data_IF_271186679549
#
_entry.id   IF_271186679549
#
_cell.length_a   1.000
_cell.length_b   1.000
_cell.length_c   1.000
_cell.angle_alpha   90.00
_cell.angle_beta   90.00
_cell.angle_gamma   90.00
#
_symmetry.space_group_name_H-M   'P 1'
#
loop_
_entity.id
_entity.type
_entity.pdbx_description
1 polymer ?
#
# COMPACT_ATOMS: atom_id res chain seq x y z
N UNK A 1 -19.66 11.60 21.36
CA UNK A 1 -19.87 10.53 20.95
C UNK A 1 -19.34 9.42 20.96
N UNK A 2 -20.28 8.20 21.89
CA UNK A 2 -20.24 6.76 21.74
C UNK A 2 -19.17 6.04 20.87
N UNK A 3 -18.66 5.53 21.14
CA UNK A 3 -17.56 4.82 20.45
C UNK A 3 -18.50 3.31 19.81
N UNK A 4 -19.22 2.88 20.51
CA UNK A 4 -20.08 2.06 19.81
C UNK A 4 -21.17 3.00 18.91
N UNK A 5 -21.61 3.79 19.37
CA UNK A 5 -22.89 4.23 18.64
C UNK A 5 -21.99 4.75 17.30
N UNK A 6 -20.39 5.20 17.42
CA UNK A 6 -19.98 5.65 15.89
C UNK A 6 -19.78 5.19 15.18
N UNK A 7 -19.01 3.91 15.66
CA UNK A 7 -18.80 2.30 14.94
C UNK A 7 -20.13 2.24 14.04
N UNK A 8 -21.22 2.26 15.07
CA UNK A 8 -22.75 1.94 14.26
C UNK A 8 -23.19 2.86 13.15
N UNK A 9 -23.00 4.04 13.37
CA UNK A 9 -22.92 4.96 12.03
C UNK A 9 -21.95 4.69 11.02
N UNK A 10 -20.93 4.23 11.03
CA UNK A 10 -19.90 3.87 10.18
C UNK A 10 -20.55 2.83 9.32
N UNK A 11 -20.69 1.80 10.00
CA UNK A 11 -21.46 0.58 9.74
C UNK A 11 -22.42 0.74 8.37
N UNK A 12 -23.64 1.82 9.29
CA UNK A 12 -24.97 2.28 8.69
C UNK A 12 -24.35 3.50 7.18
N UNK A 13 -22.95 3.73 7.00
CA UNK A 13 -23.05 4.51 6.00
C UNK A 13 -22.51 3.98 5.25
N UNK A 14 -21.48 2.94 5.38
CA UNK A 14 -21.30 1.43 4.51
C UNK A 14 -21.90 1.04 3.98
N UNK A 15 -22.95 0.55 4.12
CA UNK A 15 -24.30 -0.30 4.01
C UNK A 15 -25.30 0.59 2.82
N UNK A 16 -25.27 1.59 3.18
CA UNK A 16 -26.15 2.87 2.51
C UNK A 16 -25.40 3.79 0.96
N UNK A 17 -23.70 2.95 1.53
CA UNK A 17 -22.92 3.91 -0.04
C UNK A 17 -22.16 5.50 0.17
N UNK A 18 -23.10 5.99 2.07
CA UNK A 18 -22.31 7.12 1.92
C UNK A 18 -21.09 7.08 2.36
N UNK A 19 -20.37 6.60 2.47
CA UNK A 19 -19.02 5.96 2.74
C UNK A 19 -18.82 5.43 1.69
N UNK A 20 -17.96 5.75 0.84
CA UNK A 20 -17.30 4.71 -0.47
C UNK A 20 -15.83 4.00 0.06
N UNK A 21 -15.60 2.83 -0.14
CA UNK A 21 -14.80 2.19 0.10
C UNK A 21 -14.28 2.12 -1.26
N UNK A 22 -13.10 2.82 -1.55
CA UNK A 22 -11.80 2.97 -3.01
C UNK A 22 -11.01 2.01 -3.08
N UNK A 23 -11.07 0.83 -4.04
CA UNK A 23 -9.54 0.47 -4.18
C UNK A 23 -8.47 0.93 -4.47
N UNK A 24 -7.49 0.98 -3.79
CA UNK A 24 -5.72 1.19 -4.03
C UNK A 24 -4.69 0.26 -4.20
N UNK A 25 -5.44 -0.86 -4.32
CA UNK A 25 -4.38 -1.69 -4.88
C UNK A 25 -4.38 -2.09 -6.81
N UNK A 26 -3.39 -2.57 -6.87
CA UNK A 26 -3.46 -2.75 -8.39
C UNK A 26 -3.08 -4.47 -8.56
N UNK A 27 -3.74 -4.78 -9.39
CA UNK A 27 -3.41 -6.25 -9.88
C UNK A 27 -2.11 -6.78 -9.51
N UNK A 28 -2.37 -7.96 -8.43
CA UNK A 28 -0.88 -9.17 -8.27
C UNK A 28 -0.85 -10.37 -9.31
N UNK A 29 -0.09 -10.60 -10.17
CA UNK A 29 0.21 -11.59 -11.01
C UNK A 29 1.51 -11.47 -11.67
N UNK A 30 1.51 -12.40 -12.67
CA UNK A 30 2.80 -12.31 -13.50
C UNK A 30 3.34 -11.32 -13.97
N UNK A 31 2.57 -10.32 -14.71
CA UNK A 31 2.46 -9.28 -15.20
C UNK A 31 2.87 -7.66 -14.13
N UNK A 32 3.09 -8.14 -12.93
CA UNK A 32 2.96 -7.40 -12.05
C UNK A 32 4.30 -6.42 -12.16
N UNK A 33 4.44 -5.32 -12.33
CA UNK A 33 5.97 -4.24 -12.21
C UNK A 33 6.84 -5.14 -11.15
N UNK A 34 7.63 -5.26 -10.90
CA UNK A 34 9.01 -5.72 -9.71
C UNK A 34 10.23 -4.85 -9.90
N UNK A 35 10.44 -4.24 -9.13
CA UNK A 35 11.95 -3.62 -8.73
C UNK A 35 12.92 -5.08 -8.94
N UNK A 36 13.77 -3.82 -10.01
CA UNK A 36 15.13 -4.69 -10.06
C UNK A 36 16.27 -3.68 -9.93
N UNK A 37 17.12 -4.47 -9.22
CA UNK A 37 18.30 -3.74 -8.60
C UNK A 37 19.59 -4.02 -9.92
N UNK A 38 20.81 -3.26 -9.58
CA UNK A 38 22.19 -3.78 -10.36
C UNK A 38 22.60 -4.89 -9.47
N UNK A 39 22.45 -5.69 -10.05
CA UNK A 39 22.90 -7.21 -9.95
C UNK A 39 24.31 -7.54 -9.37
N UNK A 40 25.20 -6.19 -9.31
CA UNK A 40 26.66 -6.40 -8.59
C UNK A 40 26.41 -5.94 -7.16
N UNK A 41 25.24 -5.40 -7.14
CA UNK A 41 24.96 -4.81 -5.66
C UNK A 41 24.19 -5.92 -4.92
N UNK A 42 22.72 -6.02 -5.36
CA UNK A 42 21.68 -7.02 -4.97
C UNK A 42 21.24 -8.09 -5.76
N UNK A 43 20.22 -9.02 -5.03
CA UNK A 43 19.69 -9.94 -5.68
C UNK A 43 18.32 -9.25 -5.32
N UNK A 44 17.60 -9.69 -7.01
CA UNK A 44 16.25 -9.38 -7.17
C UNK A 44 15.03 -10.11 -6.33
N UNK A 45 14.29 -9.76 -5.76
CA UNK A 45 12.95 -9.88 -5.14
C UNK A 45 12.49 -11.09 -6.51
N UNK A 46 12.03 -12.04 -6.18
CA UNK A 46 11.73 -13.32 -7.39
C UNK A 46 10.38 -12.22 -7.98
N UNK A 47 9.75 -13.44 -9.54
CA UNK A 47 8.86 -12.69 -9.67
C UNK A 47 7.94 -13.27 -9.53
N UNK A 48 6.69 -12.66 -9.75
CA UNK A 48 5.44 -13.28 -8.99
C UNK A 48 4.68 -14.46 -9.42
N UNK A 49 4.29 -15.75 -9.47
CA UNK A 49 3.84 -16.47 -9.75
C UNK A 49 2.72 -17.41 -9.34
N UNK A 50 1.56 -17.74 -10.31
CA UNK A 50 0.40 -17.97 -9.37
C UNK A 50 0.61 -19.72 -10.24
N UNK A 51 0.20 -20.62 -9.46
CA UNK A 51 0.18 -22.08 -9.78
C UNK A 51 -0.82 -22.57 -9.50
N UNK A 52 -2.06 -23.63 -10.05
CA UNK A 52 -3.10 -23.70 -9.91
C UNK A 52 -2.80 -25.61 -8.79
N UNK A 53 -3.44 -25.47 -8.05
CA UNK A 53 -3.64 -27.02 -7.57
C UNK A 53 -4.27 -27.35 -7.87
N UNK A 54 -5.83 -26.80 -8.29
CA UNK A 54 -6.84 -27.88 -8.54
C UNK A 54 -7.51 -26.97 -8.93
N UNK A 55 -8.42 -26.87 -10.10
CA UNK A 55 -9.63 -26.45 -10.52
C UNK A 55 -11.22 -27.31 -11.10
N UNK A 56 -11.83 -27.58 -9.99
CA UNK A 56 -12.93 -29.06 -10.02
C UNK A 56 -12.54 -29.52 -10.51
N UNK A 57 -11.52 -30.54 -10.33
CA UNK A 57 -10.73 -31.35 -11.36
C UNK A 57 -10.18 -33.00 -10.40
N UNK A 58 -9.53 -33.36 -11.21
CA UNK A 58 -9.03 -34.49 -10.22
C UNK A 58 -8.22 -34.71 -9.14
N UNK A 59 -7.80 -32.94 -8.65
CA UNK A 59 -6.75 -32.96 -7.92
C UNK A 59 -7.47 -31.75 -6.73
N UNK A 60 -9.22 -31.46 -7.17
CA UNK A 60 -10.00 -31.29 -6.55
C UNK A 60 -10.92 -31.06 -6.38
N UNK A 61 -12.27 -31.69 -6.66
CA UNK A 61 -12.85 -32.48 -7.15
C UNK A 61 -14.35 -30.97 -7.09
N UNK A 62 -14.09 -29.89 -5.99
CA UNK A 62 -15.02 -29.29 -5.45
C UNK A 62 -14.68 -27.90 -5.10
N UNK A 63 -13.25 -28.10 -5.53
CA UNK A 63 -13.00 -26.18 -5.45
C UNK A 63 -11.57 -26.12 -6.46
N UNK A 64 -11.55 -24.26 -6.39
CA UNK A 64 -11.11 -24.40 -7.12
C UNK A 64 -9.78 -23.29 -6.25
N UNK A 65 -8.17 -23.02 -6.08
CA UNK A 65 -7.22 -22.90 -5.36
C UNK A 65 -5.99 -22.99 -6.07
N UNK A 66 -4.73 -21.70 -5.69
CA UNK A 66 -3.76 -21.70 -6.59
C UNK A 66 -2.64 -21.33 -5.24
N UNK A 67 -1.44 -21.96 -5.55
CA UNK A 67 -0.23 -21.22 -4.32
C UNK A 67 0.62 -20.09 -5.44
N UNK A 68 1.58 -19.36 -4.20
CA UNK A 68 1.84 -18.58 -5.19
C UNK A 68 3.49 -18.43 -4.79
N UNK A 69 4.14 -17.93 -5.97
CA UNK A 69 5.59 -17.55 -5.65
C UNK A 69 5.45 -16.47 -5.03
N UNK A 70 6.02 -15.56 -4.48
CA UNK A 70 5.59 -14.03 -3.90
C UNK A 70 6.88 -13.55 -2.73
N UNK A 71 7.30 -12.65 -3.52
CA UNK A 71 8.54 -11.95 -2.61
C UNK A 71 7.17 -10.86 -2.32
N UNK A 72 8.19 -10.37 -0.72
CA UNK A 72 7.12 -9.37 0.14
C UNK A 72 6.87 -7.91 -0.41
N UNK A 73 7.97 -7.75 -1.23
CA UNK A 73 7.94 -6.21 -1.92
C UNK A 73 7.32 -6.34 -3.02
N UNK A 74 6.45 -6.75 -3.42
CA UNK A 74 5.57 -6.96 -5.07
C UNK A 74 3.99 -6.48 -4.88
N UNK A 75 4.02 -5.42 -6.01
CA UNK A 75 3.01 -5.11 -6.19
C UNK A 75 2.52 -3.67 -5.03
N UNK A 76 1.39 -3.18 -4.95
CA UNK A 76 0.85 -2.70 -4.17
C UNK A 76 1.13 -3.46 -2.40
N UNK A 77 2.27 -3.15 -1.99
CA UNK A 77 2.88 -3.09 -0.49
C UNK A 77 2.79 -2.56 0.75
N UNK A 78 3.71 -2.91 2.03
CA UNK A 78 3.72 -2.28 3.00
C UNK A 78 5.31 -2.60 3.69
N UNK A 79 6.31 -1.36 3.48
CA UNK A 79 7.47 -1.81 4.06
C UNK A 79 7.73 -1.42 5.68
N UNK A 80 7.96 -3.09 6.32
CA UNK A 80 7.71 -2.06 7.48
C UNK A 80 9.75 -1.81 7.90
N UNK A 81 9.34 -0.79 9.14
CA UNK A 81 10.79 -0.52 9.54
C UNK A 81 11.66 -1.75 9.56
N UNK A 82 11.97 -2.93 9.56
CA UNK A 82 12.90 -3.32 9.36
C UNK A 82 13.59 -4.05 7.88
N UNK A 83 12.46 -3.62 6.99
CA UNK A 83 12.67 -3.77 5.82
C UNK A 83 14.29 -3.00 5.82
N UNK A 84 14.49 -1.86 6.56
CA UNK A 84 15.66 -0.96 5.93
C UNK A 84 17.06 -0.98 7.08
N UNK A 85 18.10 -1.23 6.57
CA UNK A 85 19.14 -1.56 8.00
C UNK A 85 19.09 -0.03 9.05
N UNK A 86 18.69 0.77 8.83
CA UNK A 86 18.41 1.86 9.99
C UNK A 86 17.38 1.40 10.84
N UNK A 87 16.60 0.72 10.64
CA UNK A 87 15.20 0.28 10.99
C UNK A 87 15.46 -1.64 11.85
N UNK A 88 16.44 -1.59 12.02
CA UNK A 88 16.82 -3.55 11.85
C UNK A 88 16.57 -3.86 13.63
N UNK A 89 16.93 -2.90 14.23
CA UNK A 89 16.89 -2.86 16.04
C UNK A 89 15.91 -2.51 16.08
N UNK A 90 14.53 -2.16 15.57
CA UNK A 90 13.00 -1.75 16.48
C UNK A 90 12.71 -3.36 16.48
N UNK A 91 12.13 -3.15 17.60
CA UNK A 91 11.91 -4.73 18.29
C UNK A 91 10.20 -5.19 17.49
N UNK A 92 9.55 -3.60 17.40
CA UNK A 92 8.51 -3.83 16.97
C UNK A 92 8.39 -3.30 14.91
N UNK A 93 9.34 -3.28 14.74
CA UNK A 93 9.62 -2.99 13.54
C UNK A 93 9.72 -4.26 12.22
N UNK A 94 8.56 -5.26 12.32
CA UNK A 94 8.47 -6.29 11.65
C UNK A 94 6.96 -6.50 11.48
N UNK A 95 6.26 -7.47 10.61
CA UNK A 95 5.05 -6.98 10.22
C UNK A 95 3.78 -7.84 10.92
N UNK A 96 4.43 -8.80 11.58
CA UNK A 96 4.29 -9.60 12.61
C UNK A 96 4.09 -8.89 13.94
N UNK A 97 4.88 -7.79 14.15
CA UNK A 97 5.48 -7.33 15.86
C UNK A 97 4.68 -5.99 15.67
N UNK A 98 4.61 -5.06 14.62
CA UNK A 98 4.12 -3.72 14.82
C UNK A 98 2.57 -3.82 15.33
N UNK A 99 2.44 -2.78 15.58
CA UNK A 99 1.08 -2.40 16.66
C UNK A 99 0.39 -2.52 15.16
N UNK A 100 -0.72 -2.82 15.34
CA UNK A 100 -2.23 -2.81 13.96
C UNK A 100 -3.06 -1.68 13.89
N UNK A 101 -2.73 -1.05 15.03
CA UNK A 101 -3.14 0.43 15.68
C UNK A 101 -2.86 1.48 14.47
N UNK A 102 -1.76 0.93 14.18
CA UNK A 102 -1.35 2.23 12.93
C UNK A 102 -1.56 1.71 11.60
N UNK A 103 -2.12 0.71 11.07
CA UNK A 103 -2.71 0.47 9.72
C UNK A 103 -3.87 1.35 9.47
N UNK A 104 -4.66 1.88 10.10
CA UNK A 104 -5.27 3.03 10.03
C UNK A 104 -5.45 3.94 10.58
N UNK A 105 -5.63 4.92 9.68
CA UNK A 105 -5.23 6.47 9.78
C UNK A 105 -5.84 7.46 8.75
N UNK A 106 -6.22 8.49 9.60
CA UNK A 106 -6.49 9.65 8.13
C UNK A 106 -5.29 9.59 6.96
N UNK A 107 -5.74 9.93 5.71
CA UNK A 107 -4.81 10.54 4.85
C UNK A 107 -4.09 11.75 4.45
N UNK A 108 -3.28 12.30 3.53
CA UNK A 108 -2.97 13.42 3.35
C UNK A 108 -2.67 12.87 1.65
N UNK A 109 -3.38 13.29 0.74
CA UNK A 109 -3.14 13.12 -0.58
C UNK A 109 -2.22 14.43 -0.95
N UNK A 110 -0.85 14.69 -1.53
CA UNK A 110 -0.46 15.55 -2.22
C UNK A 110 -0.10 14.98 -3.69
N UNK A 111 -0.96 15.65 -4.27
CA UNK A 111 -1.11 15.76 -5.80
C UNK A 111 -0.31 16.06 -6.73
N UNK A 112 0.75 15.90 -6.98
CA UNK A 112 1.84 15.87 -7.85
C UNK A 112 1.91 15.52 -9.41
N UNK A 113 0.92 15.19 -9.60
CA UNK A 113 0.20 14.39 -11.05
C UNK A 113 0.70 15.10 -12.30
N UNK A 114 0.23 16.41 -12.11
CA UNK A 114 0.88 17.85 -13.42
C UNK A 114 2.30 17.55 -13.21
N UNK A 115 3.02 18.07 -12.02
CA UNK A 115 4.41 17.88 -12.10
C UNK A 115 5.54 16.74 -12.92
N UNK A 116 4.91 15.48 -12.41
CA UNK A 116 5.39 14.40 -12.62
C UNK A 116 5.00 13.74 -14.22
N UNK A 117 4.48 14.51 -14.35
CA UNK A 117 3.57 14.13 -15.82
C UNK A 117 4.60 15.07 -16.69
N UNK A 118 5.10 15.91 -16.20
CA UNK A 118 6.29 17.08 -17.02
C UNK A 118 7.71 16.93 -16.89
N UNK A 119 7.88 15.94 -15.82
CA UNK A 119 9.55 15.59 -15.05
C UNK A 119 9.41 14.51 -14.51
N UNK A 120 9.53 13.40 -15.18
CA UNK A 120 9.83 11.88 -14.44
C UNK A 120 10.76 11.91 -13.30
N UNK A 121 11.20 13.14 -13.19
CA UNK A 121 12.41 13.31 -11.91
C UNK A 121 11.83 14.13 -11.23
N UNK A 122 10.63 14.34 -10.98
CA UNK A 122 9.99 15.64 -10.43
C UNK A 122 10.32 15.22 -8.43
N UNK A 123 10.77 16.12 -7.71
CA UNK A 123 10.88 15.86 -6.23
C UNK A 123 9.77 16.50 -5.60
N UNK A 124 9.05 15.82 -4.71
CA UNK A 124 8.25 16.61 -3.99
C UNK A 124 9.37 17.73 -2.45
N UNK A 125 9.05 18.72 -2.55
CA UNK A 125 9.76 19.54 -1.48
C UNK A 125 9.55 19.58 -0.19
N UNK A 126 9.92 20.23 0.85
CA UNK A 126 9.55 20.59 1.99
C UNK A 126 8.87 22.24 1.76
N UNK A 127 8.82 22.94 1.00
CA UNK A 127 8.15 23.68 0.31
C UNK A 127 6.99 23.46 0.03
N UNK A 128 6.41 22.33 -1.35
CA UNK A 128 5.35 22.14 -1.90
C UNK A 128 4.72 21.92 -0.63
N UNK A 129 5.08 21.11 0.30
CA UNK A 129 4.50 20.30 1.79
C UNK A 129 3.76 21.49 2.31
N UNK A 130 4.64 22.53 2.62
CA UNK A 130 4.08 23.83 3.38
C UNK A 130 3.02 24.52 2.55
N UNK A 131 2.90 24.31 1.35
CA UNK A 131 1.64 24.97 0.29
C UNK A 131 1.00 24.19 0.10
N UNK A 132 1.05 22.89 -0.35
CA UNK A 132 0.10 22.26 0.23
C UNK A 132 -0.73 22.45 1.57
N UNK A 133 -0.36 22.25 2.37
CA UNK A 133 -0.51 22.57 4.58
C UNK A 133 -1.07 24.12 4.36
N UNK A 134 -0.84 24.80 3.77
CA UNK A 134 -1.35 26.04 4.25
C UNK A 134 -2.53 26.34 2.91
N UNK A 135 -3.41 25.32 2.35
CA UNK A 135 -4.26 25.58 1.47
C UNK A 135 -4.80 24.11 2.23
N UNK A 136 -4.93 22.80 2.93
CA UNK A 136 -5.80 22.11 2.82
C UNK A 136 -5.58 21.61 4.55
N UNK A 137 -4.95 22.12 5.40
CA UNK A 137 -4.62 22.36 6.50
C UNK A 137 -3.25 21.39 7.28
N UNK A 138 -2.40 21.70 8.12
CA UNK A 138 -1.84 21.09 8.78
C UNK A 138 -1.78 19.25 9.07
N UNK A 139 -0.81 18.65 8.19
CA UNK A 139 -0.46 17.45 8.51
C UNK A 139 0.15 17.24 9.94
N UNK A 140 -0.99 15.94 10.41
CA UNK A 140 -1.27 15.69 11.95
C UNK A 140 -0.51 14.68 12.17
N UNK A 141 0.38 14.12 13.24
CA UNK A 141 0.67 13.22 14.13
C UNK A 141 -0.05 12.03 13.73
N UNK A 142 0.67 10.70 13.38
CA UNK A 142 -0.34 9.54 13.14
C UNK A 142 -0.81 9.55 11.97
N UNK A 143 -0.30 10.56 10.89
CA UNK A 143 -1.95 10.19 9.50
C UNK A 143 -0.78 10.03 8.72
N UNK A 144 -1.32 8.98 7.64
CA UNK A 144 -0.48 8.87 6.34
C UNK A 144 -0.23 10.20 5.26
N UNK A 145 0.85 10.13 4.59
CA UNK A 145 0.78 11.01 3.59
C UNK A 145 1.28 10.13 2.24
N UNK A 146 0.67 10.42 1.32
CA UNK A 146 0.74 9.68 -0.42
C UNK A 146 0.62 10.89 -0.91
N UNK A 147 1.92 10.46 -2.06
CA UNK A 147 2.49 11.68 -3.01
C UNK A 147 1.50 10.83 -4.21
N UNK A 148 0.75 11.37 -4.79
CA UNK A 148 -0.36 11.38 -6.15
C UNK A 148 0.46 12.00 -7.03
N UNK A 149 1.04 10.86 -7.85
CA UNK A 149 1.59 11.55 -9.44
C UNK A 149 0.89 10.39 -10.30
N UNK A 150 0.08 9.76 -10.45
CA UNK A 150 -1.06 8.71 -11.58
C UNK A 150 0.10 8.14 -12.14
N UNK A 151 0.93 7.99 -11.60
CA UNK A 151 2.13 6.69 -11.90
C UNK A 151 1.28 5.08 -11.96
N UNK A 152 0.38 4.90 -11.68
CA UNK A 152 -0.74 4.01 -12.40
C UNK A 152 -0.85 3.48 -13.28
N UNK A 153 -1.33 4.77 -14.23
CA UNK A 153 -1.52 4.61 -15.69
C UNK A 153 -0.48 4.05 -16.24
#
# INVERSE_FOLDING_TARGET
MDTQKLLGEVAGQLLSGAIKVVDLSAPLGPNTPLIKLPPELAVDTPKVEIHPISKYDKNGPWWAWNWLKLGEHSGTHFDAPQHWITGKDYPDGATDTIPAQNFVGPVNVIDCSVEAAADHDFLLTVDHIKTWEAKHGTINAGEWVVMRTDWYK
#
